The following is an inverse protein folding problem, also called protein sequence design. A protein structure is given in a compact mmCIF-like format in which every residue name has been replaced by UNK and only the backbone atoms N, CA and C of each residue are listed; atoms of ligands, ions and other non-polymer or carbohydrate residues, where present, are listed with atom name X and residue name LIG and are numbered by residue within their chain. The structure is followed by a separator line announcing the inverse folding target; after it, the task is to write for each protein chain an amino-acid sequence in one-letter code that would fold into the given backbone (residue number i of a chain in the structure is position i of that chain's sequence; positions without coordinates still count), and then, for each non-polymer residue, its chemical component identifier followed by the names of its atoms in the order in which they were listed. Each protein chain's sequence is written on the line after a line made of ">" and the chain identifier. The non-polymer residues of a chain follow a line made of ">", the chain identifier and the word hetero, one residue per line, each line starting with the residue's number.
data_IF_267768554322
#
_entry.id   IF_267768554322
#
_cell.length_a   1.000
_cell.length_b   1.000
_cell.length_c   1.000
_cell.angle_alpha   90.00
_cell.angle_beta   90.00
_cell.angle_gamma   90.00
#
_symmetry.space_group_name_H-M   'P 1'
#
loop_
_entity.id
_entity.type
_entity.pdbx_description
1 polymer ?
#
# COMPACT_ATOMS: atom_id res chain seq x y z
N UNK A 1 26.81 30.99 -6.43
CA UNK A 1 25.50 30.27 -6.77
C UNK A 1 25.43 29.31 -7.21
N UNK A 2 26.81 27.79 -7.80
CA UNK A 2 26.76 26.68 -8.10
C UNK A 2 26.08 26.00 -6.63
N UNK A 3 26.41 26.04 -5.90
CA UNK A 3 26.40 24.99 -4.82
C UNK A 3 24.89 24.82 -4.45
N UNK A 4 24.44 26.15 -4.78
CA UNK A 4 22.99 26.11 -4.06
C UNK A 4 21.77 24.86 -5.51
N UNK A 5 21.96 24.86 -6.29
CA UNK A 5 21.67 23.65 -7.22
C UNK A 5 22.21 22.76 -6.78
N UNK A 6 23.51 22.35 -6.45
CA UNK A 6 23.57 21.05 -5.89
C UNK A 6 22.81 20.90 -4.76
N UNK A 7 22.86 21.42 -3.84
CA UNK A 7 22.07 21.23 -2.76
C UNK A 7 20.83 21.11 -2.46
N UNK A 8 19.85 21.79 -3.75
CA UNK A 8 18.47 21.50 -4.36
C UNK A 8 18.22 20.27 -5.53
N UNK A 9 19.52 19.83 -6.11
CA UNK A 9 19.35 18.22 -6.39
C UNK A 9 19.26 17.45 -5.78
N UNK A 10 20.03 17.39 -5.06
CA UNK A 10 20.27 16.39 -3.30
C UNK A 10 19.47 16.12 -2.42
N UNK A 11 18.90 17.32 -2.53
CA UNK A 11 17.31 17.14 -1.25
C UNK A 11 15.87 16.73 -2.38
N UNK A 12 16.15 16.78 -3.45
CA UNK A 12 14.55 16.43 -4.53
C UNK A 12 15.23 15.04 -5.02
N UNK A 13 16.89 14.72 -4.96
CA UNK A 13 16.83 13.18 -4.67
C UNK A 13 16.81 12.44 -3.91
N UNK A 14 16.86 13.14 -2.77
CA UNK A 14 16.97 11.75 -1.03
C UNK A 14 15.61 11.69 -1.21
N UNK A 15 14.16 13.36 -1.50
CA UNK A 15 12.78 13.15 -1.11
C UNK A 15 12.42 11.86 -1.82
N UNK A 16 13.38 11.97 -3.17
CA UNK A 16 12.12 10.84 -4.26
C UNK A 16 12.73 9.42 -3.89
N UNK A 17 14.05 9.02 -3.51
CA UNK A 17 14.41 7.61 -2.84
C UNK A 17 13.71 7.31 -1.83
N UNK A 18 13.23 8.53 -0.41
CA UNK A 18 12.41 7.88 0.55
C UNK A 18 10.37 7.49 0.13
N UNK A 19 10.30 8.45 -0.73
CA UNK A 19 9.06 7.52 -1.37
C UNK A 19 9.17 6.76 -1.90
N UNK A 20 10.41 6.29 -3.03
CA UNK A 20 10.37 4.95 -3.23
C UNK A 20 10.73 3.49 -2.56
N UNK A 21 11.18 4.10 -1.13
CA UNK A 21 11.25 3.27 -0.40
C UNK A 21 10.19 2.91 0.29
N UNK A 22 9.16 3.94 0.57
CA UNK A 22 8.16 3.90 1.28
C UNK A 22 7.11 3.09 0.70
N UNK A 23 7.44 2.99 -1.16
CA UNK A 23 6.60 2.58 -1.71
C UNK A 23 6.92 0.88 -2.04
N UNK A 24 7.18 0.46 -1.03
CA UNK A 24 8.01 -1.50 -0.90
C UNK A 24 6.62 -2.46 -0.96
N UNK A 25 5.31 -1.95 -1.76
CA UNK A 25 4.29 -2.48 -2.01
C UNK A 25 5.12 -3.35 -3.68
N UNK A 26 5.01 -5.06 -3.24
CA UNK A 26 5.03 -5.82 -4.81
C UNK A 26 3.99 -5.19 -5.48
N UNK A 27 4.03 -5.74 -6.87
CA UNK A 27 2.90 -5.74 -7.98
C UNK A 27 1.61 -6.98 -7.30
N UNK A 28 0.58 -6.53 -7.25
CA UNK A 28 -0.68 -6.73 -6.47
C UNK A 28 -0.66 -6.93 -4.99
N UNK A 29 -0.31 -6.16 -4.10
CA UNK A 29 -0.34 -6.13 -2.81
C UNK A 29 -1.79 -5.86 -2.58
N UNK A 30 -3.31 -5.76 -3.34
CA UNK A 30 -4.33 -6.08 -2.69
C UNK A 30 -4.44 -7.71 -2.79
N UNK A 31 -4.07 -8.61 -3.71
CA UNK A 31 -4.30 -10.16 -3.66
C UNK A 31 -3.44 -10.50 -1.90
N UNK A 32 -2.12 -9.78 -2.39
CA UNK A 32 -1.56 -10.48 -0.48
C UNK A 32 -2.72 -10.07 -0.03
N UNK A 33 -3.10 -8.57 0.07
CA UNK A 33 -4.02 -8.50 1.96
C UNK A 33 -5.10 -9.22 2.06
N UNK A 34 -6.09 -9.75 0.63
CA UNK A 34 -7.07 -10.49 0.84
C UNK A 34 -6.44 -11.96 1.18
N UNK A 35 -5.11 -12.51 1.13
CA UNK A 35 -4.62 -13.63 1.33
C UNK A 35 -4.78 -13.72 2.33
N UNK A 36 -4.13 -12.34 3.15
CA UNK A 36 -3.64 -12.53 4.93
C UNK A 36 -5.17 -12.44 5.69
N UNK A 37 -6.11 -11.46 4.70
CA UNK A 37 -7.39 -11.58 5.55
C UNK A 37 -8.20 -12.55 5.72
N UNK A 38 -8.22 -13.52 5.05
CA UNK A 38 -8.77 -14.75 4.64
C UNK A 38 -7.67 -15.77 5.52
N UNK A 39 -6.73 -15.63 5.44
CA UNK A 39 -6.09 -16.38 6.85
C UNK A 39 -5.80 -15.95 7.93
N UNK A 40 -6.72 -14.95 8.15
CA UNK A 40 -6.76 -14.42 9.65
C UNK A 40 -6.02 -13.37 10.28
N UNK A 41 -4.54 -13.43 9.53
CA UNK A 41 -3.30 -12.59 9.65
C UNK A 41 -3.65 -11.46 9.76
N UNK A 42 -4.36 -10.70 9.29
CA UNK A 42 -5.00 -9.15 9.30
C UNK A 42 -6.50 -9.07 8.61
N UNK A 43 -7.36 -7.95 9.65
CA UNK A 43 -8.18 -7.24 8.90
C UNK A 43 -8.29 -6.15 7.98
N UNK A 44 -9.62 -6.28 7.63
CA UNK A 44 -9.22 -5.37 6.28
C UNK A 44 -9.34 -3.75 7.14
N UNK A 45 -9.61 -3.57 7.89
CA UNK A 45 -9.20 -2.62 8.72
C UNK A 45 -8.09 -2.27 8.76
N UNK A 46 -6.66 -2.89 8.63
CA UNK A 46 -5.47 -2.67 8.14
C UNK A 46 -4.87 -2.55 6.91
N UNK A 47 -5.55 -2.60 5.89
CA UNK A 47 -5.45 -2.41 4.49
C UNK A 47 -4.97 -0.81 4.72
N UNK A 48 -4.14 -0.85 3.60
CA UNK A 48 -3.96 1.01 3.37
C UNK A 48 -5.20 1.48 2.53
N UNK A 49 -5.39 2.81 2.49
CA UNK A 49 -6.92 3.25 1.73
C UNK A 49 -6.57 3.21 0.44
N UNK A 50 -5.13 2.98 -0.07
CA UNK A 50 -4.99 3.15 -1.38
C UNK A 50 -5.20 1.92 -2.00
N UNK A 51 -5.10 0.34 -1.29
CA UNK A 51 -5.58 -0.84 -1.56
C UNK A 51 -6.69 -1.19 -1.20
N UNK A 52 -7.49 -0.31 -0.45
CA UNK A 52 -8.83 -0.54 0.14
C UNK A 52 -10.29 -1.71 -0.57
N UNK A 53 -10.21 -0.54 -1.71
CA UNK A 53 -11.06 -1.08 -2.50
C UNK A 53 -10.43 -1.86 -3.70
N UNK A 54 -9.59 -2.41 -4.20
CA UNK A 54 -9.44 -3.27 -4.61
C UNK A 54 -9.11 -5.00 -4.04
N UNK A 55 -8.81 -4.63 -2.82
CA UNK A 55 -8.63 -5.38 -1.62
C UNK A 55 -10.02 -6.26 -1.55
N UNK A 56 -11.29 -4.73 -1.19
CA UNK A 56 -12.53 -5.73 -1.09
C UNK A 56 -13.18 -6.18 -2.53
N UNK A 57 -12.13 -5.95 -3.25
CA UNK A 57 -13.20 -6.95 -5.09
C UNK A 57 -11.92 -7.83 -5.01
N UNK A 58 -11.08 -8.33 -4.88
CA UNK A 58 -10.36 -9.57 -4.45
C UNK A 58 -11.27 -10.21 -3.55
N UNK A 59 -11.75 -9.94 -2.56
CA UNK A 59 -12.18 -10.92 -1.28
C UNK A 59 -13.71 -10.84 -2.31
N UNK A 60 -14.69 -9.71 -3.06
CA UNK A 60 -15.69 -10.41 -3.67
C UNK A 60 -15.70 -11.62 -4.57
N UNK A 61 -14.62 -11.27 -5.33
CA UNK A 61 -13.81 -12.38 -6.50
C UNK A 61 -13.19 -13.89 -5.85
N UNK A 62 -13.70 -13.86 -4.78
CA UNK A 62 -12.96 -15.15 -4.10
C UNK A 62 -14.15 -15.77 -3.18
N UNK A 63 -15.40 -14.80 -3.32
CA UNK A 63 -16.19 -15.17 -2.13
C UNK A 63 -16.45 -14.80 -0.74
N UNK A 64 -15.36 -14.21 -0.69
CA UNK A 64 -15.09 -13.86 1.28
C UNK A 64 -15.82 -12.24 1.09
N UNK A 65 -16.82 -12.12 0.22
CA UNK A 65 -16.81 -10.69 0.90
C UNK A 65 -17.27 -9.87 1.88
N UNK A 66 -17.96 -10.67 2.91
CA UNK A 66 -17.77 -10.66 3.94
C UNK A 66 -16.99 -10.48 5.31
N UNK A 67 -15.81 -10.22 5.07
CA UNK A 67 -14.53 -10.82 5.16
C UNK A 67 -13.84 -8.95 5.07
N UNK A 68 -14.30 -8.24 4.07
CA UNK A 68 -14.15 -6.74 3.96
C UNK A 68 -14.97 -5.54 5.24
N UNK A 69 -14.93 -5.98 6.27
CA UNK A 69 -15.48 -5.23 7.37
C UNK A 69 -14.97 -4.43 8.18
N UNK A 70 -15.48 -2.84 7.89
CA UNK A 70 -14.67 -1.85 8.82
C UNK A 70 -14.96 -2.57 10.26
N UNK A 71 -14.43 -3.21 10.86
CA UNK A 71 -14.80 -3.20 12.17
C UNK A 71 -14.39 -2.01 12.86
N UNK A 72 -15.21 -1.54 13.89
CA UNK A 72 -15.26 -0.49 14.79
C UNK A 72 -14.30 -0.23 15.58
#
# INVERSE_FOLDING_TARGET
>A
MKNKIGLVVALFGSVFLILKLKWRGGVEMDVVYATLIIYGKRTFAQVPMSLKERTKKCLEDLGMGELAKEEE
#
